data_IF_855724594499
#
_entry.id   IF_855724594499
#
_cell.length_a   1.000
_cell.length_b   1.000
_cell.length_c   1.000
_cell.angle_alpha   90.00
_cell.angle_beta   90.00
_cell.angle_gamma   90.00
#
_symmetry.space_group_name_H-M   'P 1'
#
loop_
_entity.id
_entity.type
_entity.pdbx_description
1 polymer ?
#
# COMPACT_ATOMS: atom_id res chain seq x y z
N UNK A 1 -46.30 -28.10 25.57
CA UNK A 1 -44.66 -27.08 25.55
C UNK A 1 -43.57 -28.13 25.37
N UNK A 2 -43.87 -29.04 24.08
CA UNK A 2 -42.45 -29.47 23.79
C UNK A 2 -42.06 -29.19 22.18
N UNK A 3 -43.00 -27.99 22.00
CA UNK A 3 -42.88 -27.64 20.62
C UNK A 3 -41.81 -25.96 19.99
N UNK A 4 -41.92 -25.07 21.67
CA UNK A 4 -41.51 -23.70 21.07
C UNK A 4 -39.45 -24.15 21.98
N UNK A 5 -39.51 -25.31 22.55
CA UNK A 5 -38.20 -25.57 22.75
C UNK A 5 -37.08 -25.26 21.89
N UNK A 6 -37.84 -26.03 20.47
CA UNK A 6 -36.63 -27.04 19.53
C UNK A 6 -36.44 -25.24 18.73
N UNK A 7 -37.46 -24.37 18.47
CA UNK A 7 -37.47 -22.76 17.75
C UNK A 7 -36.31 -21.99 18.58
N UNK A 8 -36.27 -22.18 19.79
CA UNK A 8 -35.45 -21.22 20.67
C UNK A 8 -33.56 -21.30 20.46
N UNK A 9 -33.78 -23.06 20.02
CA UNK A 9 -32.11 -23.79 20.41
C UNK A 9 -31.79 -23.14 18.49
N UNK A 10 -32.35 -22.95 17.44
CA UNK A 10 -32.45 -22.55 16.37
C UNK A 10 -31.83 -21.39 16.59
N UNK A 11 -32.39 -20.83 16.87
CA UNK A 11 -31.98 -19.12 17.03
C UNK A 11 -30.64 -18.51 17.78
N UNK A 12 -30.55 -19.27 18.78
CA UNK A 12 -29.38 -19.29 19.86
C UNK A 12 -27.91 -19.78 18.81
N UNK A 13 -28.16 -20.60 17.94
CA UNK A 13 -27.39 -21.64 17.14
C UNK A 13 -26.67 -20.34 15.31
N UNK A 14 -27.72 -19.55 15.36
CA UNK A 14 -27.75 -19.37 14.15
C UNK A 14 -27.01 -17.63 14.04
N UNK A 15 -27.45 -16.87 15.57
CA UNK A 15 -26.56 -15.70 15.65
C UNK A 15 -25.11 -16.02 16.03
N UNK A 16 -24.82 -17.82 16.42
CA UNK A 16 -23.10 -17.67 16.46
C UNK A 16 -22.49 -17.56 15.59
N UNK A 17 -23.39 -17.92 14.80
CA UNK A 17 -22.31 -18.54 13.30
C UNK A 17 -21.78 -16.95 12.22
N UNK A 18 -23.05 -16.11 12.98
CA UNK A 18 -22.34 -14.89 12.18
C UNK A 18 -21.54 -13.90 12.62
N UNK A 19 -21.13 -13.95 14.08
CA UNK A 19 -20.02 -13.61 14.69
C UNK A 19 -18.44 -13.64 14.73
N UNK A 20 -18.43 -14.81 13.82
CA UNK A 20 -16.82 -15.10 13.56
C UNK A 20 -16.38 -14.53 12.15
N UNK A 21 -17.06 -13.89 11.16
CA UNK A 21 -16.70 -13.24 10.12
C UNK A 21 -15.96 -11.97 10.65
N UNK A 22 -16.03 -11.27 11.39
CA UNK A 22 -15.40 -10.02 12.10
C UNK A 22 -14.17 -10.14 12.06
N UNK A 23 -13.05 -10.82 11.73
CA UNK A 23 -11.83 -10.96 12.89
C UNK A 23 -10.90 -11.11 11.27
N UNK A 24 -11.34 -10.89 10.07
CA UNK A 24 -10.24 -10.48 9.28
C UNK A 24 -10.08 -9.38 8.38
N UNK A 25 -8.84 -8.70 8.93
CA UNK A 25 -8.27 -8.13 8.34
C UNK A 25 -7.48 -6.77 9.17
N UNK A 26 -7.06 -7.13 10.34
CA UNK A 26 -5.99 -6.06 10.89
C UNK A 26 -4.87 -6.18 9.66
N UNK A 27 -4.68 -5.29 8.74
CA UNK A 27 -3.75 -5.57 7.69
C UNK A 27 -2.81 -4.90 8.74
N UNK A 28 -1.47 -5.73 7.78
CA UNK A 28 -0.02 -5.60 8.55
C UNK A 28 0.41 -4.46 8.63
N UNK A 29 0.28 -4.36 10.38
CA UNK A 29 0.49 -2.66 10.94
C UNK A 29 1.98 -2.24 10.64
N UNK A 30 2.78 -3.20 10.05
CA UNK A 30 4.14 -2.95 9.68
C UNK A 30 4.56 -3.10 8.13
N UNK A 31 5.47 -2.14 7.26
CA UNK A 31 6.27 -1.85 6.03
C UNK A 31 7.04 -3.40 6.45
N UNK A 32 6.66 -4.54 5.47
CA UNK A 32 7.29 -5.48 5.21
C UNK A 32 9.09 -5.40 5.21
N UNK A 33 9.41 -4.47 4.43
CA UNK A 33 10.61 -4.05 3.94
C UNK A 33 11.51 -3.07 5.15
N UNK A 34 10.60 -2.08 5.37
CA UNK A 34 11.34 -1.02 6.44
C UNK A 34 10.95 -0.87 7.75
N UNK A 35 9.91 -2.08 8.31
CA UNK A 35 9.55 -1.95 8.93
C UNK A 35 8.71 -0.97 9.75
N UNK A 36 8.31 0.49 9.20
CA UNK A 36 7.61 1.52 9.28
C UNK A 36 6.09 1.27 9.44
N UNK A 37 5.69 2.31 10.13
CA UNK A 37 3.78 1.53 10.76
C UNK A 37 3.30 2.50 9.33
N UNK A 38 2.64 1.55 9.12
CA UNK A 38 1.00 1.68 8.07
C UNK A 38 0.56 3.12 8.37
N UNK A 39 -0.14 2.30 9.36
CA UNK A 39 -1.39 3.55 10.50
C UNK A 39 -0.42 4.67 10.25
N UNK A 40 -1.19 6.08 10.04
CA UNK A 40 -0.39 7.02 10.11
C UNK A 40 -0.40 7.59 9.04
N UNK A 41 0.15 6.78 7.66
CA UNK A 41 0.60 6.90 6.60
C UNK A 41 0.24 5.90 4.97
N UNK A 42 -1.65 5.81 5.38
CA UNK A 42 -2.32 5.10 4.48
C UNK A 42 -2.62 5.76 2.88
N UNK A 43 -2.12 6.90 3.53
CA UNK A 43 -2.23 7.83 1.65
C UNK A 43 -0.82 7.35 0.83
N UNK A 44 0.08 6.65 1.93
CA UNK A 44 1.61 6.83 0.76
C UNK A 44 1.12 4.48 0.60
N UNK A 45 0.63 4.07 1.16
CA UNK A 45 0.82 2.68 0.90
C UNK A 45 0.75 2.04 -0.79
N UNK A 46 1.62 1.02 -0.47
CA UNK A 46 1.61 0.41 -1.84
C UNK A 46 1.86 -1.30 -1.76
N UNK A 47 0.54 -1.94 -2.23
CA UNK A 47 0.59 -3.51 -1.87
C UNK A 47 1.24 -3.99 -3.25
N UNK A 48 1.69 -5.49 -2.88
CA UNK A 48 1.78 -6.75 -3.68
C UNK A 48 1.26 -7.47 -3.72
N UNK A 49 0.56 -8.20 -4.59
CA UNK A 49 -0.14 -9.75 -4.37
C UNK A 49 1.50 -10.24 -5.30
N UNK A 50 1.55 -11.69 -4.57
CA UNK A 50 2.76 -12.72 -5.30
C UNK A 50 2.08 -13.45 -5.96
N UNK A 51 2.51 -14.23 -7.14
CA UNK A 51 1.88 -15.66 -7.50
C UNK A 51 1.65 -16.60 -6.91
N UNK A 52 2.28 -16.80 -6.00
CA UNK A 52 1.72 -18.10 -4.57
C UNK A 52 0.70 -17.18 -4.05
N UNK A 53 0.12 -15.98 -3.69
CA UNK A 53 -1.06 -15.87 -3.23
C UNK A 53 -0.50 -14.63 -2.09
N UNK A 54 0.51 -14.77 -1.28
CA UNK A 54 1.01 -13.63 -0.86
C UNK A 54 0.72 -12.63 -0.96
N UNK A 55 0.49 -11.69 -0.15
CA UNK A 55 -0.10 -10.15 -0.17
C UNK A 55 0.67 -9.35 1.16
N UNK A 56 1.47 -8.44 0.85
CA UNK A 56 2.29 -7.94 1.46
C UNK A 56 2.19 -6.47 1.21
N UNK A 57 2.27 -5.64 2.14
CA UNK A 57 1.97 -4.48 2.13
C UNK A 57 2.56 -3.32 3.02
N UNK A 58 3.06 -2.63 2.20
CA UNK A 58 4.32 -1.69 2.32
C UNK A 58 4.19 -0.02 2.40
N UNK A 59 4.85 0.37 3.51
CA UNK A 59 4.58 1.94 3.77
C UNK A 59 4.67 3.07 2.67
N UNK A 60 5.20 3.23 1.41
CA UNK A 60 4.92 4.17 0.44
C UNK A 60 5.76 3.35 -0.84
N UNK A 61 5.55 4.07 -1.50
CA UNK A 61 5.99 3.53 -3.32
C UNK A 61 7.59 3.41 -3.36
N UNK A 62 8.45 3.96 -2.15
CA UNK A 62 9.69 3.63 -2.15
C UNK A 62 10.33 2.58 -1.90
N UNK A 63 9.78 1.84 -0.81
CA UNK A 63 9.49 0.15 -0.42
C UNK A 63 8.68 -0.83 -1.39
N UNK A 64 7.42 -0.51 -2.09
CA UNK A 64 6.96 -1.21 -2.89
C UNK A 64 7.14 -1.09 -4.32
N UNK A 65 7.51 -0.03 -4.75
CA UNK A 65 8.72 -0.52 -6.41
C UNK A 65 10.06 -1.21 -6.02
N UNK A 66 10.93 -1.08 -5.17
CA UNK A 66 12.07 -1.63 -4.61
C UNK A 66 11.23 -3.34 -4.80
N UNK A 67 10.95 -3.08 -3.84
CA UNK A 67 10.26 -5.03 -4.24
C UNK A 67 9.41 -5.35 -5.18
N UNK A 68 8.74 -4.47 -5.86
CA UNK A 68 8.31 -4.93 -7.24
C UNK A 68 9.90 -5.43 -8.49
N UNK A 69 10.93 -4.52 -8.01
CA UNK A 69 11.88 -4.72 -9.23
C UNK A 69 12.25 -5.97 -8.71
N UNK A 70 12.93 -5.97 -7.25
CA UNK A 70 13.48 -7.23 -6.61
C UNK A 70 12.94 -8.62 -7.02
N UNK A 71 11.28 -8.37 -7.26
CA UNK A 71 10.90 -9.81 -7.20
C UNK A 71 9.73 -10.59 -8.40
N UNK A 72 10.42 -9.70 -9.38
CA UNK A 72 9.08 -9.15 -10.77
C UNK A 72 8.50 -10.12 -11.24
N UNK A 73 9.40 -11.59 -11.31
CA UNK A 73 9.10 -12.77 -12.19
C UNK A 73 7.86 -13.11 -11.20
N UNK A 74 7.80 -12.73 -10.24
CA UNK A 74 7.21 -13.22 -9.11
C UNK A 74 5.46 -12.60 -8.55
N UNK A 75 5.55 -11.33 -9.01
CA UNK A 75 4.41 -10.33 -8.94
C UNK A 75 3.50 -10.62 -9.46
N UNK A 76 2.26 -10.95 -9.09
CA UNK A 76 0.57 -11.02 -9.81
C UNK A 76 0.36 -9.64 -10.46
N UNK A 77 0.24 -9.03 -9.23
CA UNK A 77 -0.37 -7.45 -9.12
C UNK A 77 -0.15 -6.61 -8.35
N UNK A 78 0.05 -5.53 -8.68
CA UNK A 78 0.10 -4.29 -7.33
C UNK A 78 -1.08 -3.09 -7.53
N UNK A 79 -1.30 -2.73 -6.06
CA UNK A 79 -2.04 -1.46 -6.34
C UNK A 79 -1.04 -0.28 -4.93
N UNK A 80 -1.57 0.97 -5.65
CA UNK A 80 -0.83 1.84 -4.98
C UNK A 80 -1.92 3.08 -4.48
N UNK A 81 -2.06 4.02 -3.50
CA UNK A 81 -2.50 4.93 -2.90
C UNK A 81 -2.61 5.93 -3.69
N UNK A 82 -2.90 6.66 -3.97
CA UNK A 82 -3.09 7.99 -4.81
C UNK A 82 -2.89 8.80 -3.25
N UNK A 83 -2.20 9.86 -3.21
CA UNK A 83 -1.78 10.94 -2.19
C UNK A 83 -2.69 11.65 -1.93
N UNK A 84 -3.99 12.33 -2.95
CA UNK A 84 -4.93 12.92 -2.52
C UNK A 84 -5.82 12.10 -2.07
N UNK A 85 -6.03 11.30 -2.29
CA UNK A 85 -7.79 11.19 -2.14
C UNK A 85 -7.77 9.43 -1.43
N UNK A 86 -6.90 8.82 -1.48
CA UNK A 86 -6.44 7.77 -0.21
C UNK A 86 -6.75 6.47 -1.14
N UNK A 87 -7.18 6.51 -2.29
CA UNK A 87 -8.08 5.51 -3.30
C UNK A 87 -6.66 4.90 -3.91
N UNK A 88 -7.03 3.02 -3.43
CA UNK A 88 -5.87 2.00 -4.26
C UNK A 88 -6.25 2.27 -5.70
N UNK A 89 -5.43 2.71 -6.02
CA UNK A 89 -5.19 2.62 -7.82
C UNK A 89 -3.92 1.35 -8.41
N UNK A 90 -4.48 0.86 -9.70
CA UNK A 90 -3.09 0.67 -10.69
C UNK A 90 -2.04 1.18 -10.22
N UNK A 91 -0.81 0.84 -10.59
CA UNK A 91 -0.05 1.91 -9.94
C UNK A 91 0.81 1.96 -11.68
N UNK A 92 0.06 1.24 -12.61
CA UNK A 92 0.60 1.52 -13.90
C UNK A 92 -0.24 3.03 -14.32
N UNK A 93 -1.23 2.84 -14.02
CA UNK A 93 -2.10 4.49 -14.33
C UNK A 93 -1.76 5.66 -13.65
N UNK A 94 -0.65 5.35 -12.83
CA UNK A 94 -0.31 6.82 -11.88
C UNK A 94 1.18 7.36 -12.32
N UNK A 95 0.92 8.63 -11.84
CA UNK A 95 2.60 9.26 -11.63
C UNK A 95 2.80 9.66 -10.29
N UNK A 96 3.87 9.39 -10.41
CA UNK A 96 5.24 9.52 -9.66
C UNK A 96 5.85 11.22 -9.33
N UNK A 97 5.96 10.83 -7.91
CA UNK A 97 7.43 11.87 -8.00
C UNK A 97 7.87 11.81 -6.70
N UNK A 98 9.36 12.25 -7.24
CA UNK A 98 10.48 11.57 -6.26
C UNK A 98 11.59 12.48 -5.58
N UNK A 99 11.99 12.22 -4.80
CA UNK A 99 12.66 13.70 -4.41
C UNK A 99 12.31 14.62 -4.09
N UNK A 100 10.82 14.73 -3.73
CA UNK A 100 10.44 16.38 -3.36
C UNK A 100 10.83 16.60 -2.09
N UNK A 101 10.53 17.49 -1.56
CA UNK A 101 10.70 18.40 0.26
C UNK A 101 9.86 17.88 0.92
N UNK A 102 8.52 17.47 0.61
CA UNK A 102 7.62 17.12 1.62
C UNK A 102 8.16 14.98 0.89
N UNK A 103 8.51 14.89 2.77
CA UNK A 103 8.55 12.97 3.03
C UNK A 103 7.63 12.78 3.77
N UNK A 104 6.47 11.96 3.41
CA UNK A 104 5.26 11.69 3.98
C UNK A 104 5.58 10.20 4.63
N UNK A 105 6.74 9.76 4.12
CA UNK A 105 6.56 7.79 4.48
C UNK A 105 8.74 8.24 4.66
N UNK A 106 8.89 7.58 3.28
CA UNK A 106 10.54 7.15 3.73
C UNK A 106 11.19 8.12 2.77
N UNK A 107 12.60 8.24 3.14
CA UNK A 107 13.52 9.55 2.28
C UNK A 107 14.12 8.35 1.61
N UNK A 108 14.70 8.92 0.10
CA UNK A 108 14.03 9.66 -0.22
C UNK A 108 12.48 9.26 -1.00
N UNK A 109 11.82 10.42 -0.50
CA UNK A 109 10.42 10.00 -0.74
C UNK A 109 9.85 9.47 -2.54
N UNK A 110 8.87 9.12 -2.59
CA UNK A 110 8.12 8.46 -3.61
C UNK A 110 6.98 8.76 -3.21
N UNK A 111 6.19 9.29 -4.12
CA UNK A 111 4.70 9.66 -3.63
C UNK A 111 3.60 9.46 -5.12
N UNK A 112 2.71 8.76 -4.89
CA UNK A 112 2.09 8.41 -6.30
C UNK A 112 0.56 9.34 -6.45
N UNK A 113 0.14 9.72 -7.42
CA UNK A 113 -0.81 10.46 -7.71
C UNK A 113 -1.52 9.44 -8.74
N UNK A 114 -3.22 9.52 -8.64
CA UNK A 114 -3.60 9.21 -9.65
C UNK A 114 -4.24 10.45 -11.18
N UNK A 115 -4.16 11.17 -10.38
CA UNK A 115 -4.24 12.20 -11.41
C UNK A 115 -2.58 13.17 -12.27
N UNK A 116 -2.42 13.26 -12.59
CA UNK A 116 -0.94 13.75 -13.39
C UNK A 116 -0.88 15.23 -13.30
N UNK A 117 -1.92 16.12 -13.22
CA UNK A 117 -2.32 17.50 -12.83
C UNK A 117 -1.98 17.73 -11.77
N UNK A 118 -2.23 17.04 -10.31
CA UNK A 118 -2.21 16.67 -9.21
C UNK A 118 -0.75 16.50 -9.19
N UNK A 119 -0.30 15.43 -9.25
CA UNK A 119 1.51 15.38 -9.46
C UNK A 119 2.06 16.02 -9.39
N UNK A 120 1.69 17.16 -10.68
CA UNK A 120 2.89 18.30 -11.76
C UNK A 120 2.60 19.43 -10.66
N UNK A 121 1.16 19.49 -9.69
CA UNK A 121 0.79 20.41 -8.75
C UNK A 121 1.38 20.56 -7.67
N UNK A 122 1.51 19.48 -7.28
CA UNK A 122 2.73 18.77 -6.14
C UNK A 122 3.80 19.14 -6.45
N UNK A 123 4.37 18.51 -7.65
CA UNK A 123 6.14 19.39 -7.92
C UNK A 123 5.97 20.69 -8.10
N UNK A 124 5.45 21.54 -8.32
CA UNK A 124 5.96 23.37 -8.50
C UNK A 124 5.74 23.45 -7.26
N UNK A 125 5.44 22.72 -6.13
CA UNK A 125 5.23 23.06 -4.56
C UNK A 125 6.33 22.54 -4.02
N UNK A 126 6.66 21.38 -4.36
CA UNK A 126 7.56 21.00 -2.91
C UNK A 126 8.76 20.27 -3.98
N UNK A 127 8.82 20.48 -5.53
CA UNK A 127 9.89 19.96 -5.69
C UNK A 127 9.89 18.74 -6.03
N UNK A 128 11.20 17.88 -6.91
CA UNK A 128 11.59 16.86 -7.01
C UNK A 128 11.08 16.13 -8.62
N UNK A 129 11.45 15.10 -8.84
CA UNK A 129 11.17 14.39 -10.25
C UNK A 129 9.99 13.71 -10.84
N UNK A 130 9.11 14.28 -11.99
CA UNK A 130 8.41 13.15 -12.25
C UNK A 130 8.25 12.00 -12.63
N UNK A 131 8.09 10.85 -12.54
CA UNK A 131 8.49 9.67 -13.32
C UNK A 131 6.72 8.89 -13.64
N UNK A 132 6.84 8.28 -14.63
CA UNK A 132 5.48 6.94 -14.97
C UNK A 132 5.73 6.31 -14.09
N UNK A 133 4.92 4.80 -14.38
CA UNK A 133 5.21 4.04 -13.11
C UNK A 133 6.69 3.14 -14.12
N UNK A 134 6.68 2.72 -15.05
CA UNK A 134 8.09 1.96 -15.72
C UNK A 134 9.24 3.06 -15.21
N UNK A 135 9.67 4.32 -15.46
CA UNK A 135 10.43 4.98 -15.46
C UNK A 135 10.72 4.61 -14.23
N UNK A 136 9.58 5.12 -12.77
CA UNK A 136 9.87 5.21 -11.68
C UNK A 136 10.54 3.49 -11.03
N UNK A 137 9.96 2.26 -11.75
CA UNK A 137 10.50 1.27 -12.08
C UNK A 137 12.10 1.27 -12.27
N UNK A 138 12.02 1.63 -13.48
CA UNK A 138 13.68 1.85 -13.80
C UNK A 138 14.78 2.73 -12.77
N UNK A 139 14.09 3.89 -12.27
CA UNK A 139 14.94 4.50 -11.51
C UNK A 139 15.25 4.03 -10.34
N UNK A 140 13.94 3.23 -9.92
CA UNK A 140 14.45 2.87 -7.80
C UNK A 140 14.97 1.36 -8.21
N UNK A 141 15.21 0.78 -9.36
CA UNK A 141 16.36 -1.05 -9.57
C UNK A 141 17.51 0.12 -9.28
N UNK A 142 17.82 1.43 -9.51
CA UNK A 142 19.24 1.81 -9.68
C UNK A 142 19.71 1.78 -8.33
N UNK A 143 18.98 2.11 -7.47
CA UNK A 143 19.00 2.61 -5.75
C UNK A 143 19.36 1.22 -5.02
N UNK A 144 19.94 1.12 -3.99
CA UNK A 144 20.15 -0.06 -3.10
C UNK A 144 19.10 0.21 -2.00
N UNK A 145 18.90 -1.14 -1.41
CA UNK A 145 17.84 -1.57 -1.03
C UNK A 145 17.48 -0.58 0.15
N UNK A 146 18.67 -0.30 0.42
CA UNK A 146 18.17 1.00 2.06
C UNK A 146 19.20 2.09 1.35
N UNK A 147 18.51 3.23 0.93
CA UNK A 147 19.07 4.61 1.68
C UNK A 147 18.85 4.57 3.17
N UNK A 148 19.98 4.48 3.74
CA UNK A 148 20.13 4.92 4.96
C UNK A 148 18.97 5.73 5.43
N UNK A 149 17.89 5.09 7.14
CA UNK A 149 17.12 6.08 7.44
C UNK A 149 18.35 6.75 8.84
N UNK A 150 19.06 7.52 8.04
CA UNK A 150 19.96 8.39 9.01
C UNK A 150 19.44 9.51 10.03
N UNK A 151 19.09 9.38 10.90
CA UNK A 151 18.64 9.85 12.03
C UNK A 151 17.51 10.38 11.58
N UNK A 152 16.48 9.68 12.73
CA UNK A 152 15.24 10.56 13.35
C UNK A 152 16.33 9.87 14.64
#
# INVERSE_FOLDING_TARGET
MKRNMAVLFGFLFFSLLFAAAGYAAEMASKCTLCGMNIAGNENTAYEIVYMGGTEETYCCPHCGLYMHTTKKDSVKSSRARDFISGEWMDPAQMTFVFKSSAVPACSPSWIGFGDKTAAKKFQKGFGGTIYSYEEALTERAKMPKGMEMKGM
#
